data_IF_073533477794
#
_entry.id   IF_073533477794
#
_cell.length_a   1.000
_cell.length_b   1.000
_cell.length_c   1.000
_cell.angle_alpha   90.00
_cell.angle_beta   90.00
_cell.angle_gamma   90.00
#
_symmetry.space_group_name_H-M   'P 1'
#
loop_
_entity.id
_entity.type
_entity.pdbx_description
1 polymer ?
#
# COMPACT_ATOMS: atom_id res chain seq x y z
N UNK A 1 21.48 8.22 24.05
CA UNK A 1 20.91 6.88 23.11
C UNK A 1 20.21 8.03 22.58
N UNK A 2 19.88 8.31 21.24
CA UNK A 2 19.33 9.09 20.61
C UNK A 2 18.04 8.43 19.89
N UNK A 3 16.79 8.58 20.78
CA UNK A 3 15.76 8.04 20.44
C UNK A 3 15.11 8.28 19.69
N UNK A 4 14.98 7.83 17.91
CA UNK A 4 14.73 8.68 16.76
C UNK A 4 13.53 7.64 16.36
N UNK A 5 12.69 7.41 16.77
CA UNK A 5 11.39 6.78 16.14
C UNK A 5 10.06 7.82 15.81
N UNK A 6 10.37 8.69 15.43
CA UNK A 6 9.60 9.69 15.43
C UNK A 6 8.34 9.26 13.59
N UNK A 7 7.89 8.44 13.75
CA UNK A 7 6.57 8.42 12.30
C UNK A 7 5.65 9.15 12.48
N UNK A 8 4.88 10.57 11.82
CA UNK A 8 3.65 11.12 11.84
C UNK A 8 3.42 11.09 10.73
N UNK A 9 1.71 10.87 10.78
CA UNK A 9 1.10 10.97 9.21
C UNK A 9 0.19 12.33 9.63
N UNK A 10 0.35 13.41 8.77
CA UNK A 10 -0.14 14.74 8.66
C UNK A 10 -1.62 14.97 7.77
N UNK A 11 -2.31 14.56 7.47
CA UNK A 11 -3.24 14.35 6.36
C UNK A 11 -3.91 16.21 6.54
N UNK A 12 -3.72 16.74 5.40
CA UNK A 12 -4.30 17.76 5.04
C UNK A 12 -5.09 17.87 3.66
N UNK A 13 -5.98 18.59 4.07
CA UNK A 13 -7.11 18.63 2.80
C UNK A 13 -7.85 19.91 2.27
N UNK A 14 -7.14 20.41 1.08
CA UNK A 14 -7.15 21.12 0.00
C UNK A 14 -8.16 21.14 -0.72
N UNK A 15 -8.32 22.21 -1.32
CA UNK A 15 -9.80 22.49 -2.19
C UNK A 15 -9.31 23.50 -2.98
N UNK A 16 -8.72 23.20 -4.47
CA UNK A 16 -8.36 24.40 -5.12
C UNK A 16 -6.93 24.78 -5.34
N UNK A 17 -5.73 24.24 -4.30
CA UNK A 17 -4.80 24.80 -4.27
C UNK A 17 -4.37 25.48 -3.07
N UNK A 18 -5.76 25.20 -2.10
CA UNK A 18 -5.67 26.03 -0.51
C UNK A 18 -5.93 25.48 0.26
N UNK A 19 -5.92 25.08 1.25
CA UNK A 19 -6.00 24.81 2.81
C UNK A 19 -7.61 24.71 2.91
N UNK A 20 -8.57 23.87 2.91
CA UNK A 20 -9.88 24.06 2.90
C UNK A 20 -10.21 24.44 4.48
N UNK A 21 -10.66 25.54 4.37
CA UNK A 21 -10.98 26.44 5.73
C UNK A 21 -11.04 25.47 7.02
N UNK A 22 -11.12 25.31 8.13
CA UNK A 22 -10.44 24.24 8.61
C UNK A 22 -12.06 23.44 9.21
N UNK A 23 -12.14 22.22 8.96
CA UNK A 23 -13.05 21.63 9.81
C UNK A 23 -12.22 21.00 10.87
N UNK A 24 -12.83 21.77 12.19
CA UNK A 24 -11.96 20.99 13.75
C UNK A 24 -10.37 21.58 13.42
N UNK A 25 -9.77 20.95 14.85
CA UNK A 25 -8.37 21.40 14.97
C UNK A 25 -7.81 20.26 14.22
N UNK A 26 -6.65 20.57 13.57
CA UNK A 26 -5.84 19.86 12.89
C UNK A 26 -5.04 19.11 14.27
N UNK A 27 -4.97 17.69 14.11
CA UNK A 27 -4.02 16.58 15.22
C UNK A 27 -2.95 15.51 14.42
N UNK A 28 -2.06 15.97 14.95
CA UNK A 28 -1.31 14.59 14.61
C UNK A 28 -2.08 13.28 14.83
N UNK A 29 -2.23 12.68 13.56
CA UNK A 29 -2.20 10.81 14.16
C UNK A 29 -1.23 10.23 14.27
N UNK A 30 -0.55 9.74 15.27
CA UNK A 30 0.76 9.07 15.71
C UNK A 30 0.86 7.69 14.91
N UNK A 31 1.48 7.01 14.25
CA UNK A 31 1.32 5.70 13.86
C UNK A 31 2.00 4.59 15.25
N UNK A 32 2.39 5.10 15.73
CA UNK A 32 3.16 4.73 17.09
C UNK A 32 2.40 5.57 18.21
N UNK A 33 1.96 4.81 19.07
CA UNK A 33 1.65 5.64 20.45
C UNK A 33 2.68 5.40 21.76
N UNK A 34 3.50 4.19 21.71
CA UNK A 34 4.56 4.05 22.29
C UNK A 34 5.28 2.67 22.28
N UNK A 35 6.56 2.71 22.67
CA UNK A 35 7.41 1.45 22.90
C UNK A 35 8.57 0.91 23.81
N UNK A 36 8.26 0.07 24.46
CA UNK A 36 8.45 -0.17 25.65
C UNK A 36 8.95 -1.73 25.60
N UNK A 37 9.90 -1.87 26.62
CA UNK A 37 10.62 -3.03 26.43
C UNK A 37 10.48 -3.48 28.13
N UNK A 38 9.74 -4.51 28.37
CA UNK A 38 9.83 -5.13 29.76
C UNK A 38 10.74 -6.17 30.08
N UNK A 39 11.36 -5.61 31.15
CA UNK A 39 13.02 -6.22 31.04
C UNK A 39 12.84 -8.09 31.91
N UNK A 40 11.44 -7.83 32.92
CA UNK A 40 10.75 -8.81 33.71
C UNK A 40 10.32 -10.02 32.41
N UNK A 41 9.58 -9.88 31.53
CA UNK A 41 9.04 -10.29 29.92
C UNK A 41 10.49 -10.44 29.37
N UNK A 42 11.37 -9.79 29.35
CA UNK A 42 12.15 -9.81 27.95
C UNK A 42 11.96 -10.07 26.44
N UNK A 43 10.48 -9.02 26.85
CA UNK A 43 9.48 -8.54 25.62
C UNK A 43 9.56 -6.74 25.10
N UNK A 44 9.34 -6.76 23.83
CA UNK A 44 8.68 -5.40 23.58
C UNK A 44 7.62 -5.44 23.22
N UNK A 45 6.98 -3.94 23.52
CA UNK A 45 5.93 -3.98 23.66
C UNK A 45 5.85 -3.24 22.72
N UNK A 46 4.90 -3.05 21.15
CA UNK A 46 4.11 -2.06 20.34
C UNK A 46 3.25 -1.19 20.70
N UNK A 47 2.44 0.09 20.84
CA UNK A 47 1.40 0.43 20.99
C UNK A 47 0.81 1.23 19.95
N UNK A 48 0.00 0.88 19.10
CA UNK A 48 -0.47 1.32 18.04
C UNK A 48 -1.73 2.64 18.50
N UNK A 49 -1.57 3.69 18.01
CA UNK A 49 -2.65 4.72 18.49
C UNK A 49 -4.14 4.94 18.73
N UNK A 50 -4.65 4.37 19.36
CA UNK A 50 -6.09 4.03 19.57
C UNK A 50 -6.90 4.97 18.18
N UNK A 51 -6.57 5.98 18.00
CA UNK A 51 -7.59 6.47 17.18
C UNK A 51 -7.55 5.80 15.75
N UNK A 52 -6.71 5.21 15.58
CA UNK A 52 -6.35 4.36 13.79
C UNK A 52 -7.81 3.14 14.26
N UNK A 53 -7.91 2.77 15.27
CA UNK A 53 -9.04 1.87 15.43
C UNK A 53 -10.43 2.47 14.76
N UNK A 54 -10.65 3.95 15.12
CA UNK A 54 -11.59 4.43 14.33
C UNK A 54 -12.09 4.73 13.20
N UNK A 55 -10.62 4.77 12.09
CA UNK A 55 -10.43 5.29 10.81
C UNK A 55 -11.10 3.78 10.12
N UNK A 56 -10.99 2.77 10.71
CA UNK A 56 -11.16 1.46 10.18
C UNK A 56 -12.95 1.32 10.38
N UNK A 57 -13.56 2.14 11.59
CA UNK A 57 -14.72 1.55 11.81
C UNK A 57 -15.98 1.77 10.85
N UNK A 58 -16.02 2.27 9.71
CA UNK A 58 -17.01 2.34 8.65
C UNK A 58 -16.62 0.79 7.54
N UNK A 59 -15.91 0.43 8.08
CA UNK A 59 -15.45 -0.97 7.49
C UNK A 59 -15.11 -0.99 6.17
N UNK A 60 -14.45 0.23 5.76
CA UNK A 60 -13.80 0.35 4.41
C UNK A 60 -12.33 0.17 4.82
N UNK A 61 -11.89 -1.20 4.33
CA UNK A 61 -10.66 -1.50 4.32
C UNK A 61 -10.76 -2.77 3.26
N UNK A 62 -9.19 -3.28 2.93
CA UNK A 62 -8.97 -4.40 2.01
C UNK A 62 -8.26 -5.43 3.51
N UNK A 63 -8.31 -6.21 3.57
CA UNK A 63 -8.23 -7.49 4.38
C UNK A 63 -7.13 -7.95 3.02
N UNK A 64 -5.68 -8.46 3.56
CA UNK A 64 -4.65 -9.44 3.29
C UNK A 64 -4.29 -10.63 3.53
N UNK A 65 -3.82 -11.38 3.23
CA UNK A 65 -3.40 -13.09 3.36
C UNK A 65 -2.33 -12.56 4.15
N UNK A 66 -2.13 -12.75 5.49
CA UNK A 66 -1.37 -12.72 6.76
C UNK A 66 -0.05 -13.58 5.84
N UNK A 67 -0.08 -14.57 5.72
CA UNK A 67 0.73 -16.05 5.12
C UNK A 67 1.05 -15.76 4.00
N UNK A 68 0.12 -15.55 3.05
CA UNK A 68 0.72 -15.02 2.08
C UNK A 68 1.82 -13.73 2.26
N UNK A 69 1.43 -12.84 3.04
CA UNK A 69 2.06 -11.28 3.03
C UNK A 69 3.67 -11.54 3.36
N UNK A 70 3.95 -12.71 4.42
CA UNK A 70 4.85 -13.00 5.06
C UNK A 70 5.58 -14.11 4.37
N UNK A 71 5.40 -14.55 3.26
CA UNK A 71 6.43 -15.53 2.07
C UNK A 71 7.18 -14.69 0.88
N UNK A 72 6.74 -13.28 0.90
CA UNK A 72 7.39 -12.41 -0.23
C UNK A 72 8.96 -12.10 0.08
N UNK A 73 9.38 -12.78 -0.89
CA UNK A 73 11.44 -12.68 -1.09
C UNK A 73 11.37 -10.81 -0.68
N UNK A 74 12.99 -10.67 -0.36
CA UNK A 74 13.38 -9.64 0.04
C UNK A 74 13.51 -8.39 -1.53
N UNK A 75 13.03 -7.31 -1.00
CA UNK A 75 12.93 -6.61 -1.73
C UNK A 75 12.09 -6.32 -3.09
N UNK A 76 10.62 -7.24 -2.29
CA UNK A 76 9.38 -7.06 -3.28
C UNK A 76 8.65 -5.67 -2.63
N UNK A 77 9.15 -4.42 -2.84
CA UNK A 77 8.52 -3.60 -2.41
C UNK A 77 6.94 -3.45 -3.12
N UNK A 78 7.59 -3.43 -4.42
CA UNK A 78 6.22 -3.47 -5.35
C UNK A 78 5.11 -4.26 -5.39
N UNK A 79 5.84 -5.43 -5.29
CA UNK A 79 4.06 -6.96 -5.54
C UNK A 79 3.73 -6.42 -3.98
N UNK A 80 4.51 -6.00 -3.25
CA UNK A 80 4.10 -6.35 -1.76
C UNK A 80 2.46 -4.53 -1.88
N UNK A 81 3.08 -3.41 -2.98
CA UNK A 81 1.92 -2.36 -3.26
C UNK A 81 1.22 -2.71 -3.76
N UNK A 82 1.20 -3.69 -4.84
CA UNK A 82 0.61 -4.36 -5.63
C UNK A 82 -0.48 -5.43 -4.99
N UNK A 83 -0.01 -5.93 -3.95
CA UNK A 83 -1.04 -6.87 -3.29
C UNK A 83 -2.09 -5.80 -2.62
N UNK A 84 -1.66 -4.74 -1.52
CA UNK A 84 -2.52 -3.83 -1.45
C UNK A 84 -3.90 -3.38 -2.27
N UNK A 85 -3.28 -2.90 -3.85
CA UNK A 85 -3.87 -2.13 -4.77
C UNK A 85 -5.21 -3.48 -4.97
N UNK A 86 -4.69 -5.23 -5.15
CA UNK A 86 -5.58 -6.00 -5.52
C UNK A 86 -6.60 -6.04 -4.32
N UNK A 87 -6.09 -5.85 -3.41
CA UNK A 87 -7.42 -6.27 -1.92
C UNK A 87 -8.38 -5.36 -2.08
N UNK A 88 -8.18 -4.04 -2.72
CA UNK A 88 -9.19 -2.84 -2.68
C UNK A 88 -10.29 -3.39 -3.68
N UNK A 89 -10.77 -4.43 -4.52
CA UNK A 89 -11.47 -4.55 -5.20
C UNK A 89 -11.95 -5.86 -5.35
N UNK A 90 -12.85 -6.20 -5.74
CA UNK A 90 -13.50 -7.46 -5.36
C UNK A 90 -13.74 -8.48 -6.86
N UNK A 91 -13.31 -7.10 -7.70
CA UNK A 91 -13.45 -7.69 -9.27
C UNK A 91 -12.32 -8.60 -9.36
N UNK A 92 -12.99 -9.74 -10.40
CA UNK A 92 -11.98 -10.80 -10.55
C UNK A 92 -10.99 -10.50 -11.76
N UNK A 93 -11.08 -9.49 -12.49
CA UNK A 93 -10.52 -9.13 -13.89
C UNK A 93 -9.96 -7.64 -13.41
N UNK A 94 -8.92 -6.72 -13.05
CA UNK A 94 -8.33 -5.80 -12.74
C UNK A 94 -7.85 -5.23 -13.78
N UNK A 95 -7.78 -4.01 -14.03
CA UNK A 95 -7.21 -3.51 -15.37
C UNK A 95 -6.47 -1.65 -14.78
N UNK A 96 -5.96 -1.57 -14.77
CA UNK A 96 -4.82 -0.22 -14.22
C UNK A 96 -4.37 0.11 -15.65
N UNK A 97 -4.28 1.77 -16.08
CA UNK A 97 -2.97 2.49 -16.99
C UNK A 97 -2.38 2.47 -16.69
N UNK A 98 -1.15 2.19 -16.93
CA UNK A 98 0.62 2.32 -16.75
C UNK A 98 1.41 3.81 -16.09
N UNK A 99 0.28 4.59 -16.89
CA UNK A 99 0.34 5.91 -16.70
C UNK A 99 0.08 6.84 -15.06
N UNK A 100 -0.89 5.49 -15.00
CA UNK A 100 -1.82 6.23 -13.50
C UNK A 100 -1.01 5.42 -12.49
N UNK A 101 -0.67 4.03 -12.79
CA UNK A 101 0.10 3.09 -11.89
C UNK A 101 1.60 3.23 -10.89
N UNK A 102 2.18 3.79 -12.46
CA UNK A 102 3.31 4.11 -12.10
C UNK A 102 3.63 5.26 -11.10
N UNK A 103 3.36 6.85 -11.16
CA UNK A 103 3.18 7.80 -10.00
C UNK A 103 2.32 7.03 -8.51
N UNK A 104 1.38 5.84 -8.30
CA UNK A 104 0.79 5.60 -7.89
C UNK A 104 1.51 4.42 -6.89
N UNK A 105 2.37 4.15 -7.03
CA UNK A 105 3.47 3.18 -6.60
C UNK A 105 4.88 3.36 -6.67
N UNK A 106 5.08 5.00 -6.69
CA UNK A 106 6.24 5.84 -6.40
C UNK A 106 7.33 5.83 -7.57
N UNK A 107 6.90 5.13 -8.62
CA UNK A 107 8.02 4.93 -9.06
C UNK A 107 8.48 5.54 -10.06
N UNK A 108 10.06 6.05 -10.19
CA UNK A 108 11.14 7.39 -10.56
C UNK A 108 11.20 7.12 -12.17
N UNK A 109 11.67 5.79 -12.27
CA UNK A 109 12.13 4.92 -13.21
C UNK A 109 11.70 5.20 -14.30
N UNK A 110 12.21 5.92 -15.37
CA UNK A 110 11.54 5.79 -16.99
C UNK A 110 10.78 4.47 -17.34
N UNK A 111 9.46 4.96 -17.77
CA UNK A 111 8.69 3.66 -18.45
C UNK A 111 8.98 2.39 -18.51
N UNK A 112 10.10 2.13 -19.41
CA UNK A 112 10.55 0.77 -19.95
C UNK A 112 10.74 -0.03 -18.44
N UNK A 113 11.65 0.38 -17.83
CA UNK A 113 11.76 -0.15 -16.28
C UNK A 113 10.99 -0.45 -15.41
N UNK A 114 10.05 0.50 -15.42
CA UNK A 114 9.00 0.46 -15.08
C UNK A 114 8.21 -1.05 -15.15
N UNK A 115 7.93 -1.11 -16.80
CA UNK A 115 6.81 -1.99 -16.99
C UNK A 115 8.05 -3.48 -16.86
N UNK A 116 9.51 -3.54 -16.62
CA UNK A 116 10.19 -4.72 -16.34
C UNK A 116 9.46 -4.99 -14.76
N UNK A 117 9.92 -3.95 -13.85
CA UNK A 117 9.69 -3.94 -12.28
C UNK A 117 8.48 -4.92 -12.21
N UNK A 118 7.27 -4.15 -13.19
CA UNK A 118 6.20 -4.80 -12.73
C UNK A 118 5.93 -6.05 -13.04
N UNK A 119 6.49 -6.21 -13.92
CA UNK A 119 6.88 -8.14 -14.75
C UNK A 119 7.08 -8.72 -13.77
N UNK A 120 8.08 -8.11 -13.09
CA UNK A 120 8.93 -9.11 -12.01
C UNK A 120 7.63 -8.83 -10.71
N UNK A 121 7.14 -8.23 -10.19
CA UNK A 121 6.45 -8.07 -9.41
C UNK A 121 4.90 -9.08 -9.64
N UNK A 122 4.53 -9.21 -10.83
CA UNK A 122 3.34 -10.01 -10.82
C UNK A 122 3.89 -11.33 -10.80
N UNK A 123 5.04 -11.77 -10.93
CA UNK A 123 5.42 -12.99 -11.15
C UNK A 123 6.14 -13.11 -9.75
N UNK A 124 6.12 -12.40 -8.95
CA UNK A 124 6.07 -12.87 -7.62
C UNK A 124 4.69 -13.02 -6.82
N UNK A 125 3.69 -12.43 -7.35
CA UNK A 125 2.48 -12.28 -7.52
C UNK A 125 1.45 -13.48 -7.30
N UNK A 126 2.04 -14.39 -8.42
CA UNK A 126 1.57 -15.14 -9.40
C UNK A 126 2.55 -16.50 -8.23
N UNK A 127 3.41 -16.39 -7.82
CA UNK A 127 4.14 -17.21 -7.32
C UNK A 127 3.25 -17.60 -5.68
N UNK A 128 2.75 -16.39 -5.31
CA UNK A 128 2.40 -16.56 -4.07
C UNK A 128 0.82 -16.94 -4.08
N UNK A 129 -0.06 -17.21 -5.37
CA UNK A 129 -1.04 -17.04 -5.80
C UNK A 129 -2.17 -16.28 -5.11
N UNK A 130 -1.53 -14.73 -5.29
CA UNK A 130 -2.49 -13.92 -5.05
C UNK A 130 -3.30 -13.18 -6.52
N UNK A 131 -2.31 -13.61 -7.24
CA UNK A 131 -3.38 -13.67 -8.53
C UNK A 131 -2.59 -14.61 -9.72
N UNK A 132 -3.70 -15.31 -10.10
CA UNK A 132 -3.89 -16.07 -11.13
C UNK A 132 -2.77 -16.02 -12.62
N UNK A 133 -2.81 -14.73 -12.99
CA UNK A 133 -2.55 -14.12 -13.92
C UNK A 133 -2.43 -12.88 -14.18
N UNK A 134 -1.44 -12.36 -15.01
CA UNK A 134 -0.79 -10.76 -15.32
C UNK A 134 -0.52 -10.25 -16.08
N UNK A 135 -0.54 -9.40 -17.16
CA UNK A 135 0.01 -8.98 -18.44
C UNK A 135 0.03 -7.88 -18.27
N UNK A 136 0.82 -7.25 -19.41
CA UNK A 136 0.24 -5.98 -20.10
C UNK A 136 0.21 -6.12 -21.09
N UNK A 137 -0.80 -5.24 -21.32
CA UNK A 137 -1.90 -5.27 -23.12
C UNK A 137 -1.90 -3.41 -23.75
N UNK A 138 -2.29 -3.63 -24.75
CA UNK A 138 -3.00 -2.13 -25.34
C UNK A 138 -4.33 -1.99 -25.29
N UNK A 139 -5.12 -1.16 -24.37
CA UNK A 139 -6.29 -0.58 -24.10
C UNK A 139 -7.16 -0.78 -25.03
N UNK A 140 -8.55 -0.49 -25.33
CA UNK A 140 -9.90 -0.15 -26.56
C UNK A 140 -9.24 1.06 -26.92
N UNK A 141 -8.55 2.18 -25.93
CA UNK A 141 -8.49 3.45 -25.94
C UNK A 141 -6.78 3.49 -26.30
N UNK A 142 -6.24 3.22 -26.55
CA UNK A 142 -4.40 2.70 -27.01
C UNK A 142 -3.36 2.96 -25.90
N UNK A 143 -4.36 3.00 -24.95
CA UNK A 143 -3.01 3.29 -23.60
C UNK A 143 -2.35 1.82 -23.37
N UNK A 144 -1.64 1.81 -22.67
CA UNK A 144 -1.09 0.89 -22.08
C UNK A 144 -1.37 0.31 -20.54
N UNK A 145 -1.59 -0.88 -20.13
CA UNK A 145 -2.54 -1.02 -19.10
C UNK A 145 -2.01 -2.43 -18.81
N UNK A 146 -2.08 -2.45 -17.02
CA UNK A 146 -1.57 -3.76 -16.65
C UNK A 146 -3.22 -4.78 -16.12
N UNK A 147 -3.15 -5.91 -16.33
CA UNK A 147 -4.66 -7.00 -16.37
C UNK A 147 -3.73 -7.57 -15.52
N UNK A 148 -4.89 -8.45 -15.01
CA UNK A 148 -4.33 -9.35 -13.75
C UNK A 148 -5.57 -10.00 -13.10
N UNK A 149 -5.61 -10.91 -12.85
CA UNK A 149 -6.72 -12.25 -12.37
C UNK A 149 -6.31 -12.59 -10.95
N UNK A 150 -7.69 -11.86 -10.37
CA UNK A 150 -7.07 -12.13 -8.55
C UNK A 150 -7.69 -13.06 -8.14
N UNK A 151 -7.39 -14.15 -7.23
CA UNK A 151 -7.14 -15.32 -6.14
C UNK A 151 -8.16 -14.85 -5.38
#
# INVERSE_FOLDING_TARGET
MEDLAFAMLVIEVTKGGKPKFAIGRTRALHMIEGFDYDDVAEAYTLRIDPRWRSMFGNREFALIDWNKRLQFRQHQNMAKALQRLIATSDEAVQRYGLDWLKPKLEYSSPMRKFREALEAAMGELRRLKIIDGGRIEVSSKGKLQVVWIRL
#
